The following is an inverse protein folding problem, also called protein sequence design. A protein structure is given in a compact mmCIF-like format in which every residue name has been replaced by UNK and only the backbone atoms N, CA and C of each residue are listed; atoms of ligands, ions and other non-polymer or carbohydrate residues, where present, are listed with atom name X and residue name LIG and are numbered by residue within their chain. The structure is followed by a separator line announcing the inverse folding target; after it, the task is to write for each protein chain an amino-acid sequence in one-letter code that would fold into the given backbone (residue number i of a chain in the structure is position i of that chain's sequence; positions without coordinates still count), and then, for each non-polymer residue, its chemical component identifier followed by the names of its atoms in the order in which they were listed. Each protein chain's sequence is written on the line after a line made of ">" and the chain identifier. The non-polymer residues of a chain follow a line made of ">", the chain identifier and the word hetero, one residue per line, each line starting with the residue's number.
data_IF_890297970531
#
_entry.id   IF_890297970531
#
_cell.length_a   1.000
_cell.length_b   1.000
_cell.length_c   1.000
_cell.angle_alpha   90.00
_cell.angle_beta   90.00
_cell.angle_gamma   90.00
#
_symmetry.space_group_name_H-M   'P 1'
#
loop_
_entity.id
_entity.type
_entity.pdbx_description
1 polymer ?
#
# COMPACT_ATOMS: atom_id res chain seq x y z
N UNK A 1 12.81 -1.04 19.93
CA UNK A 1 12.18 -0.53 21.23
C UNK A 1 11.02 -0.94 20.88
N UNK A 2 9.84 -0.12 19.86
CA UNK A 2 8.51 -0.34 19.72
C UNK A 2 8.26 -1.92 19.22
N UNK A 3 9.48 -2.42 18.21
CA UNK A 3 9.52 -3.53 17.61
C UNK A 3 9.15 -4.93 18.50
N UNK A 4 10.14 -4.79 19.90
CA UNK A 4 10.78 -5.74 20.97
C UNK A 4 8.90 -5.70 21.72
N UNK A 5 8.05 -4.35 21.96
CA UNK A 5 7.03 -4.37 22.90
C UNK A 5 5.78 -5.14 22.15
N UNK A 6 6.06 -4.34 21.05
CA UNK A 6 5.14 -5.58 19.62
C UNK A 6 4.93 -6.49 19.81
N UNK A 7 6.34 -7.57 19.63
CA UNK A 7 6.69 -8.31 19.81
C UNK A 7 6.60 -9.73 20.68
N UNK A 8 6.97 -8.79 21.89
CA UNK A 8 7.31 -9.82 23.30
C UNK A 8 5.71 -9.82 23.66
N UNK A 9 4.75 -8.78 23.78
CA UNK A 9 3.45 -8.32 24.49
C UNK A 9 2.58 -9.69 23.27
N UNK A 10 3.41 -10.35 22.71
CA UNK A 10 2.38 -11.29 21.93
C UNK A 10 1.35 -11.42 21.46
N UNK A 11 1.45 -9.82 20.72
CA UNK A 11 0.20 -9.01 19.92
C UNK A 11 0.56 -9.94 18.36
N UNK A 12 1.73 -9.66 18.34
CA UNK A 12 1.86 -10.59 16.59
C UNK A 12 1.03 -11.93 16.29
N UNK A 13 0.76 -12.65 17.59
CA UNK A 13 -0.11 -13.64 17.11
C UNK A 13 -1.47 -13.46 16.44
N UNK A 14 -2.21 -12.31 16.68
CA UNK A 14 -3.85 -12.18 16.30
C UNK A 14 -3.47 -11.50 15.14
N UNK A 15 -4.07 -11.14 14.03
CA UNK A 15 -4.12 -10.37 12.84
C UNK A 15 -5.02 -8.95 13.25
N UNK A 16 -5.84 -9.07 14.00
CA UNK A 16 -6.70 -7.87 14.42
C UNK A 16 -5.27 -7.15 15.34
N UNK A 17 -4.87 -7.42 15.74
CA UNK A 17 -3.51 -6.74 16.23
C UNK A 17 -2.83 -5.79 15.36
N UNK A 18 -2.16 -6.34 14.07
CA UNK A 18 -1.61 -5.50 13.30
C UNK A 18 -2.59 -4.41 12.96
N UNK A 19 -3.49 -4.37 12.42
CA UNK A 19 -4.81 -3.58 11.91
C UNK A 19 -4.65 -2.49 13.63
N UNK A 20 -4.69 -2.58 14.80
CA UNK A 20 -4.76 -1.56 15.87
C UNK A 20 -3.42 -1.03 15.72
N UNK A 21 -2.54 -1.71 15.62
CA UNK A 21 -0.98 -1.22 15.59
C UNK A 21 -1.17 -0.08 14.57
N UNK A 22 -1.19 -0.71 12.84
CA UNK A 22 -1.28 0.31 12.13
C UNK A 22 -1.76 2.06 12.73
N UNK A 23 -3.18 1.43 12.94
CA UNK A 23 -4.14 2.92 13.30
C UNK A 23 -3.22 3.79 14.66
N UNK A 24 -2.73 3.07 15.43
CA UNK A 24 -2.05 3.80 16.76
C UNK A 24 -1.01 4.76 15.66
N UNK A 25 -0.07 3.72 15.10
CA UNK A 25 0.91 4.22 14.35
C UNK A 25 0.90 5.45 13.70
N UNK A 26 -0.25 5.21 12.45
CA UNK A 26 -0.53 6.51 11.67
C UNK A 26 -1.31 8.07 13.24
N UNK A 27 -1.81 7.59 14.02
CA UNK A 27 -2.31 8.76 15.12
C UNK A 27 -1.23 9.55 15.50
N UNK A 28 -0.13 8.32 15.94
CA UNK A 28 1.02 8.94 16.55
C UNK A 28 2.03 9.63 15.27
N UNK A 29 2.44 9.17 14.14
CA UNK A 29 2.69 9.23 13.32
C UNK A 29 2.35 10.91 13.13
N UNK A 30 1.13 11.14 12.98
CA UNK A 30 0.08 12.85 12.42
C UNK A 30 0.92 13.30 13.39
N UNK A 31 0.10 13.11 14.52
CA UNK A 31 0.44 14.28 15.58
C UNK A 31 1.61 14.65 15.73
N UNK A 32 3.03 13.73 15.41
CA UNK A 32 4.43 13.98 15.71
C UNK A 32 5.01 14.72 14.33
N UNK A 33 4.11 14.79 13.07
CA UNK A 33 4.19 15.28 11.96
C UNK A 33 3.38 16.96 12.12
N UNK A 34 2.44 16.92 13.09
CA UNK A 34 1.95 18.03 13.40
C UNK A 34 2.41 18.73 14.23
N UNK A 35 3.61 18.51 14.99
CA UNK A 35 4.49 19.58 15.87
C UNK A 35 5.33 19.72 15.75
N UNK A 36 6.06 19.22 14.64
CA UNK A 36 7.28 19.12 14.17
C UNK A 36 7.84 19.58 12.78
N UNK A 37 6.32 19.34 11.64
CA UNK A 37 6.48 19.91 10.35
C UNK A 37 5.30 20.72 9.90
N UNK A 38 4.40 20.72 10.94
CA UNK A 38 3.14 22.09 10.85
C UNK A 38 1.69 21.23 10.05
N UNK A 39 2.49 19.44 10.07
CA UNK A 39 1.26 18.39 9.27
C UNK A 39 1.48 18.97 7.85
N UNK A 40 2.83 18.90 7.68
CA UNK A 40 2.93 18.94 5.81
C UNK A 40 2.23 17.13 5.94
N UNK A 41 2.02 16.83 4.24
CA UNK A 41 1.80 16.35 4.32
C UNK A 41 2.76 15.05 3.91
N UNK A 42 3.52 15.54 3.29
CA UNK A 42 4.76 14.30 2.82
C UNK A 42 5.84 13.87 4.16
N UNK A 43 5.83 14.97 5.01
CA UNK A 43 6.30 14.58 6.01
C UNK A 43 6.02 13.80 7.09
N UNK A 44 4.68 13.45 6.85
CA UNK A 44 3.68 12.83 7.54
C UNK A 44 3.94 11.31 7.26
N UNK A 45 3.51 11.35 6.08
CA UNK A 45 3.86 9.79 5.27
C UNK A 45 5.58 9.44 5.70
N UNK A 46 6.21 10.07 5.60
CA UNK A 46 7.59 9.82 6.15
C UNK A 46 7.52 8.98 7.36
N UNK A 47 7.22 10.27 8.39
CA UNK A 47 7.46 9.31 9.87
C UNK A 47 6.54 8.53 10.29
N UNK A 48 5.23 8.53 9.39
CA UNK A 48 4.62 7.30 9.72
C UNK A 48 5.68 5.82 8.81
N UNK A 49 6.12 6.31 8.16
CA UNK A 49 6.87 4.90 7.01
C UNK A 49 8.44 4.67 8.44
N UNK A 50 8.64 5.50 8.74
CA UNK A 50 10.09 5.22 9.91
C UNK A 50 10.01 4.13 11.13
N UNK A 51 8.34 4.91 11.45
CA UNK A 51 8.00 4.59 13.06
C UNK A 51 7.45 2.94 12.22
N UNK A 52 7.21 2.82 11.16
CA UNK A 52 6.30 0.92 11.03
C UNK A 52 7.72 0.47 10.20
N UNK A 53 8.56 0.98 9.92
CA UNK A 53 10.29 0.02 9.36
C UNK A 53 10.53 -1.03 10.46
N UNK A 54 10.88 -0.79 11.66
CA UNK A 54 11.24 -1.17 12.17
C UNK A 54 10.86 -3.05 12.70
N UNK A 55 9.22 -2.86 12.73
CA UNK A 55 8.37 -4.01 12.65
C UNK A 55 8.32 -4.25 11.56
N UNK A 56 8.35 -3.85 10.66
CA UNK A 56 8.17 -4.59 8.91
C UNK A 56 9.88 -5.47 8.45
N UNK A 57 10.89 -5.16 8.96
CA UNK A 57 12.11 -5.00 8.45
C UNK A 57 12.64 -6.38 9.69
N UNK A 58 11.74 -6.26 10.85
CA UNK A 58 11.62 -7.94 11.47
C UNK A 58 10.77 -8.71 10.59
N UNK A 59 10.19 -8.24 10.23
CA UNK A 59 8.97 -9.50 9.55
C UNK A 59 9.14 -10.17 8.74
N UNK A 60 10.20 -9.38 7.86
CA UNK A 60 10.89 -10.06 6.69
C UNK A 60 12.12 -10.56 7.06
N UNK A 61 13.10 -9.94 8.12
CA UNK A 61 13.88 -11.36 8.76
C UNK A 61 13.34 -12.51 9.15
N UNK A 62 12.14 -12.38 9.49
CA UNK A 62 11.73 -13.94 9.89
C UNK A 62 11.29 -14.63 8.41
N UNK A 63 10.45 -13.88 7.47
CA UNK A 63 10.05 -14.71 6.38
C UNK A 63 11.49 -15.38 5.61
N UNK A 64 12.64 -14.86 5.63
CA UNK A 64 13.70 -15.00 4.93
C UNK A 64 14.46 -16.69 5.56
N UNK A 65 14.55 -16.63 6.81
CA UNK A 65 14.84 -17.66 7.86
C UNK A 65 13.88 -19.00 7.69
N UNK A 66 12.66 -18.83 7.02
CA UNK A 66 11.01 -19.93 6.44
C UNK A 66 12.18 -20.12 4.82
N UNK A 67 12.06 -18.95 4.37
CA UNK A 67 12.56 -19.36 2.86
C UNK A 67 13.75 -19.87 2.42
N UNK A 68 14.44 -19.97 3.08
CA UNK A 68 16.13 -20.31 3.38
C UNK A 68 15.55 -22.04 3.26
N UNK A 69 15.16 -22.52 4.48
CA UNK A 69 15.08 -23.71 5.07
C UNK A 69 14.38 -24.86 4.11
N UNK A 70 13.03 -23.91 3.23
CA UNK A 70 11.49 -24.81 2.49
C UNK A 70 12.34 -25.15 1.22
N UNK A 71 12.52 -26.08 0.90
CA UNK A 71 11.74 -25.85 -1.03
C UNK A 71 10.48 -25.43 -1.03
N UNK A 72 10.77 -24.20 -1.93
CA UNK A 72 9.64 -23.45 -2.45
C UNK A 72 9.16 -23.99 -3.28
N UNK A 73 8.07 -24.69 -3.53
CA UNK A 73 6.91 -25.11 -4.33
C UNK A 73 5.93 -24.10 -4.47
N UNK A 74 5.35 -23.77 -3.73
CA UNK A 74 4.12 -22.85 -3.79
C UNK A 74 4.33 -21.32 -2.96
N UNK A 75 4.68 -20.48 -4.04
CA UNK A 75 4.82 -19.13 -3.58
C UNK A 75 3.93 -18.50 -2.64
N UNK A 76 2.79 -18.38 -2.73
CA UNK A 76 1.81 -17.97 -2.16
C UNK A 76 1.25 -18.61 -0.72
N UNK A 77 1.97 -19.83 -0.58
CA UNK A 77 1.44 -20.18 0.37
C UNK A 77 2.73 -20.02 1.65
N UNK A 78 4.37 -19.80 1.09
CA UNK A 78 5.21 -19.70 1.51
C UNK A 78 4.95 -18.21 2.24
N UNK A 79 4.79 -16.77 1.35
CA UNK A 79 4.13 -15.66 1.99
C UNK A 79 3.08 -15.20 2.74
N UNK A 80 2.14 -16.36 2.41
CA UNK A 80 0.97 -15.73 3.20
C UNK A 80 0.80 -15.29 4.29
N UNK A 81 1.84 -15.93 5.08
CA UNK A 81 1.98 -14.58 6.95
C UNK A 81 2.34 -13.09 6.70
N UNK A 82 3.32 -12.83 5.62
CA UNK A 82 4.02 -11.24 5.02
C UNK A 82 2.30 -10.87 4.30
N UNK A 83 2.03 -11.63 3.23
CA UNK A 83 0.57 -10.93 2.73
C UNK A 83 -0.42 -10.54 3.76
N UNK A 84 -0.34 -11.57 4.89
CA UNK A 84 -1.23 -11.21 5.87
C UNK A 84 -1.03 -9.93 6.74
N UNK A 85 0.30 -10.12 7.49
CA UNK A 85 0.41 -9.37 7.82
C UNK A 85 0.35 -7.84 7.37
N UNK A 86 0.68 -7.91 6.29
CA UNK A 86 1.15 -6.37 5.32
C UNK A 86 -0.71 -6.07 4.99
N UNK A 87 -1.67 -6.98 4.61
CA UNK A 87 -2.97 -6.48 4.23
C UNK A 87 -3.40 -5.91 5.98
N UNK A 88 -3.45 -6.73 6.61
CA UNK A 88 -3.84 -6.22 7.76
C UNK A 88 -3.19 -4.80 8.50
N UNK A 89 -2.43 -4.83 8.36
CA UNK A 89 -1.81 -3.30 8.67
C UNK A 89 -1.90 -2.29 7.67
N UNK A 90 -1.90 -2.55 6.45
CA UNK A 90 -3.01 -1.71 5.53
C UNK A 90 -4.27 -1.24 5.94
N UNK A 91 -5.00 -1.92 6.51
CA UNK A 91 -6.54 -1.69 6.98
C UNK A 91 -6.26 -0.90 7.66
N UNK A 92 -5.28 -1.16 9.30
CA UNK A 92 -5.23 -0.21 10.06
C UNK A 92 -4.98 1.51 9.97
N UNK A 93 -3.88 1.59 8.73
CA UNK A 93 -3.28 3.14 8.37
C UNK A 93 -4.19 3.82 7.39
N UNK A 94 -5.25 2.52 6.34
CA UNK A 94 -6.22 3.63 5.80
C UNK A 94 -7.48 3.88 6.91
N UNK A 95 -7.79 3.29 7.59
CA UNK A 95 -9.25 3.88 8.91
C UNK A 95 -8.51 4.67 9.47
N UNK A 96 -6.97 4.64 10.09
CA UNK A 96 -6.76 6.13 10.63
C UNK A 96 -6.62 7.14 9.69
N UNK A 97 -6.45 7.18 8.79
CA UNK A 97 -6.60 8.22 7.56
C UNK A 97 -7.77 9.03 7.62
N UNK A 98 -8.35 7.78 7.46
CA UNK A 98 -10.07 8.11 6.81
C UNK A 98 -10.50 8.31 7.83
N UNK A 99 -10.26 8.34 9.35
CA UNK A 99 -11.05 8.97 10.13
C UNK A 99 -10.27 10.41 10.82
N UNK A 100 -9.18 10.53 10.05
CA UNK A 100 -8.29 11.75 10.31
C UNK A 100 -8.67 13.36 9.37
N UNK A 101 -9.27 12.30 8.05
CA UNK A 101 -9.61 13.28 6.75
C UNK A 101 -11.29 13.39 7.26
N UNK A 102 -12.00 12.77 7.86
CA UNK A 102 -13.35 13.13 8.43
C UNK A 102 -13.77 14.10 9.33
N UNK A 103 -12.60 13.86 10.44
CA UNK A 103 -12.42 14.70 11.11
C UNK A 103 -11.66 16.06 11.07
N UNK A 104 -10.91 16.41 9.75
CA UNK A 104 -10.43 17.60 9.41
C UNK A 104 -10.93 18.25 8.44
N UNK A 105 -11.84 17.55 7.81
CA UNK A 105 -12.25 17.91 6.31
C UNK A 105 -13.01 19.55 6.80
N UNK A 106 -13.83 19.89 7.79
CA UNK A 106 -13.97 21.17 8.60
C UNK A 106 -13.24 22.46 7.80
N UNK A 107 -12.26 21.64 8.71
CA UNK A 107 -11.21 23.30 8.29
C UNK A 107 -10.38 23.01 6.68
N UNK A 108 -10.62 23.28 5.87
CA UNK A 108 -10.27 23.20 4.29
C UNK A 108 -8.69 23.98 4.83
N UNK A 109 -8.50 25.10 5.06
CA UNK A 109 -6.92 25.27 5.10
C UNK A 109 -5.85 23.93 5.57
N UNK A 110 -6.30 23.66 6.72
CA UNK A 110 -5.84 23.04 7.65
C UNK A 110 -5.74 21.52 6.94
N UNK A 111 -7.01 20.83 6.19
CA UNK A 111 -7.15 19.92 5.51
C UNK A 111 -6.43 20.29 4.06
N UNK A 112 -6.29 20.65 3.39
CA UNK A 112 -5.38 21.12 1.95
C UNK A 112 -3.94 21.19 2.49
N UNK A 113 -3.40 21.62 3.44
CA UNK A 113 -1.97 21.25 4.02
C UNK A 113 -1.90 20.25 4.60
N UNK A 114 -2.82 19.52 5.35
CA UNK A 114 -2.34 18.52 6.24
C UNK A 114 -2.19 16.98 4.90
N UNK A 115 -3.06 17.02 4.14
CA UNK A 115 -3.33 15.80 2.98
C UNK A 115 -3.35 16.68 1.64
N UNK A 116 -2.35 17.27 1.30
CA UNK A 116 -1.93 17.98 0.40
C UNK A 116 -1.44 17.42 -0.76
N UNK A 117 -0.27 16.50 -0.50
CA UNK A 117 0.34 15.12 -1.53
C UNK A 117 -0.96 14.35 -1.84
N UNK A 118 -1.97 14.20 -0.93
CA UNK A 118 -3.04 12.85 -1.90
C UNK A 118 -4.18 13.54 -2.12
N UNK A 119 -4.31 15.17 -1.70
CA UNK A 119 -5.40 15.73 -2.51
C UNK A 119 -4.85 16.06 -4.36
N UNK A 120 -3.98 16.50 -4.16
CA UNK A 120 -3.04 16.60 -5.47
C UNK A 120 -2.97 15.47 -6.65
N UNK A 121 -2.83 14.64 -5.94
CA UNK A 121 -2.72 13.43 -6.62
C UNK A 121 -3.85 12.70 -6.87
N UNK A 122 -5.31 13.10 -6.21
CA UNK A 122 -6.16 12.49 -6.67
C UNK A 122 -6.77 13.69 -7.35
N UNK A 123 -6.74 15.17 -7.74
CA UNK A 123 -7.37 15.55 -8.24
C UNK A 123 -6.43 15.86 -10.20
N UNK A 124 -4.63 15.55 -9.69
CA UNK A 124 -4.09 15.15 -10.71
C UNK A 124 -4.59 14.00 -11.71
N UNK A 125 -4.82 13.05 -10.86
CA UNK A 125 -5.45 11.68 -11.39
C UNK A 125 -7.15 10.99 -11.74
N UNK A 126 -7.79 12.35 -11.33
CA UNK A 126 -9.07 12.29 -11.52
C UNK A 126 -9.90 11.37 -13.12
N UNK A 127 -9.37 12.18 -13.91
CA UNK A 127 -9.17 11.21 -15.08
C UNK A 127 -9.11 9.58 -15.23
N UNK A 128 -8.01 9.25 -14.54
CA UNK A 128 -7.45 8.04 -14.95
C UNK A 128 -8.52 7.03 -13.76
N UNK A 129 -9.33 8.11 -12.72
CA UNK A 129 -10.18 7.38 -11.38
C UNK A 129 -11.24 6.84 -12.11
N UNK A 130 -11.63 7.68 -13.60
CA UNK A 130 -13.15 7.33 -14.01
C UNK A 130 -13.56 8.51 -13.21
N UNK A 131 -13.88 9.90 -12.62
CA UNK A 131 -14.39 10.50 -12.07
C UNK A 131 -14.48 11.90 -13.07
N UNK A 132 -14.16 12.16 -14.29
CA UNK A 132 -14.46 12.83 -14.78
C UNK A 132 -14.32 12.46 -16.47
N UNK A 133 -15.10 12.77 -17.28
CA UNK A 133 -15.30 12.13 -18.58
C UNK A 133 -15.05 12.53 -19.93
N UNK A 134 -13.34 11.90 -20.15
CA UNK A 134 -13.14 12.33 -21.46
C UNK A 134 -12.00 11.67 -21.86
N UNK A 135 -12.85 10.46 -22.87
CA UNK A 135 -12.46 9.80 -23.98
C UNK A 135 -12.15 8.56 -23.50
N UNK A 136 -12.49 7.73 -23.80
CA UNK A 136 -11.83 6.39 -23.70
C UNK A 136 -10.60 5.67 -23.73
N UNK A 137 -9.65 6.03 -24.59
CA UNK A 137 -8.76 5.18 -25.16
C UNK A 137 -7.30 5.93 -24.41
N UNK A 138 -7.23 7.21 -24.43
CA UNK A 138 -5.80 8.21 -23.53
C UNK A 138 -6.32 7.66 -22.08
N UNK A 139 -6.95 7.63 -21.45
CA UNK A 139 -7.58 6.93 -19.99
C UNK A 139 -7.05 6.05 -19.64
N UNK A 140 -7.63 4.87 -20.00
CA UNK A 140 -7.26 3.57 -20.27
C UNK A 140 -5.57 3.81 -19.77
N UNK A 141 -4.96 3.62 -20.93
CA UNK A 141 -2.80 4.10 -21.32
C UNK A 141 -2.42 5.03 -20.03
N UNK A 142 -2.77 5.82 -19.64
CA UNK A 142 -2.34 6.90 -18.68
C UNK A 142 -2.80 6.24 -17.39
N UNK A 143 -3.51 5.73 -16.90
CA UNK A 143 -3.46 4.66 -16.09
C UNK A 143 -3.41 3.46 -15.55
N UNK A 144 -2.83 2.94 -16.58
CA UNK A 144 -1.69 1.83 -16.38
C UNK A 144 -0.40 2.14 -16.57
N UNK A 145 -0.37 3.07 -17.41
CA UNK A 145 1.38 3.48 -16.71
C UNK A 145 1.95 4.23 -15.53
N UNK A 146 0.29 5.18 -14.82
CA UNK A 146 0.68 5.39 -13.61
C UNK A 146 0.73 4.20 -12.36
N UNK A 147 0.09 3.45 -12.65
CA UNK A 147 0.18 2.24 -11.29
C UNK A 147 1.16 1.49 -12.16
N UNK A 148 2.27 1.01 -13.51
CA UNK A 148 2.91 0.71 -13.56
C UNK A 148 4.13 1.26 -12.71
N UNK A 149 4.47 2.65 -12.99
CA UNK A 149 5.40 3.38 -12.66
C UNK A 149 5.34 3.18 -10.60
N UNK A 150 4.01 3.42 -10.27
CA UNK A 150 4.20 3.07 -8.96
C UNK A 150 4.41 1.79 -8.70
N UNK A 151 3.96 1.07 -9.43
CA UNK A 151 5.00 -0.52 -9.03
C UNK A 151 6.15 -0.71 -8.80
N UNK A 152 6.80 -0.31 -10.32
CA UNK A 152 8.50 -0.02 -10.25
C UNK A 152 9.06 0.93 -9.05
N UNK A 153 8.51 2.05 -8.90
CA UNK A 153 9.24 2.89 -7.40
C UNK A 153 9.13 1.69 -6.72
N UNK A 154 7.63 1.17 -6.05
CA UNK A 154 7.81 0.03 -5.13
C UNK A 154 8.70 -1.08 -4.84
N UNK A 155 9.09 -1.70 -6.08
CA UNK A 155 9.88 -2.48 -6.16
C UNK A 155 11.05 -1.81 -5.63
N UNK A 156 11.51 -0.73 -6.69
CA UNK A 156 13.03 0.10 -6.28
C UNK A 156 13.09 0.48 -4.87
N UNK A 157 12.15 0.59 -4.44
CA UNK A 157 12.38 1.24 -2.86
C UNK A 157 12.44 0.17 -2.18
N UNK A 158 11.46 -0.56 -2.25
CA UNK A 158 11.90 -2.13 -1.76
C UNK A 158 13.22 -2.99 -2.01
N UNK A 159 13.93 -2.86 -3.21
CA UNK A 159 14.63 -3.10 -3.48
C UNK A 159 15.58 -2.66 -2.72
N UNK A 160 16.49 -1.12 -2.66
CA UNK A 160 17.03 -0.67 -2.24
C UNK A 160 17.39 -0.22 -0.40
N UNK A 161 15.99 -0.46 0.53
CA UNK A 161 15.65 0.07 1.20
C UNK A 161 15.32 -1.32 2.42
N UNK A 162 15.22 -2.38 1.55
CA UNK A 162 14.55 -3.75 2.03
C UNK A 162 13.15 -3.78 2.38
N UNK A 163 12.85 -2.83 2.96
CA UNK A 163 11.05 -2.74 3.30
C UNK A 163 10.75 -1.15 2.83
N UNK A 164 11.65 -0.26 1.67
CA UNK A 164 11.33 0.65 1.51
C UNK A 164 9.62 1.21 0.96
N UNK A 165 9.11 -0.38 0.36
CA UNK A 165 7.48 -0.47 0.04
C UNK A 165 6.78 -0.34 1.00
N UNK A 166 6.92 0.49 1.99
CA UNK A 166 6.09 0.36 3.12
C UNK A 166 5.90 1.85 2.90
N UNK A 167 6.69 2.63 2.58
CA UNK A 167 6.26 4.38 1.88
C UNK A 167 5.28 3.76 0.92
N UNK A 168 5.26 3.40 -0.02
CA UNK A 168 4.09 3.36 -1.15
C UNK A 168 2.64 2.75 -0.59
N UNK A 169 2.54 1.63 0.37
CA UNK A 169 1.71 0.74 1.22
C UNK A 169 1.00 2.32 2.00
N UNK A 170 1.81 2.97 3.10
CA UNK A 170 1.46 4.10 3.32
C UNK A 170 0.64 5.09 2.93
N UNK A 171 1.34 5.93 1.35
CA UNK A 171 0.93 6.72 0.46
C UNK A 171 -0.03 6.09 -0.15
N UNK A 172 -0.46 4.82 -0.51
CA UNK A 172 -1.73 4.46 -1.49
C UNK A 172 -2.82 4.93 -0.24
N UNK A 173 -2.81 3.50 0.84
CA UNK A 173 -4.09 3.72 2.18
C UNK A 173 -4.31 5.08 2.41
N UNK A 174 -3.61 6.26 2.20
CA UNK A 174 -3.52 7.98 2.72
C UNK A 174 -4.14 8.23 1.31
N UNK A 175 -4.34 7.94 -0.10
CA UNK A 175 -4.44 8.22 -1.18
C UNK A 175 -6.03 8.01 -0.77
N UNK A 176 -6.26 6.61 -1.22
CA UNK A 176 -7.70 6.27 -0.88
C UNK A 176 -8.37 6.72 0.18
N UNK A 177 -8.26 6.49 1.10
CA UNK A 177 -9.00 7.79 2.12
C UNK A 177 -9.45 8.46 1.53
N UNK A 178 -8.26 9.53 0.80
CA UNK A 178 -8.62 10.78 0.24
C UNK A 178 -9.68 10.41 -1.05
N UNK A 179 -9.41 9.39 -1.68
CA UNK A 179 -10.42 9.19 -2.73
C UNK A 179 -12.23 9.00 -1.95
N UNK A 180 -12.20 8.00 -1.20
CA UNK A 180 -13.16 8.31 -0.35
C UNK A 180 -14.25 9.61 0.55
N UNK A 181 -13.00 10.31 0.61
CA UNK A 181 -13.73 11.77 1.47
C UNK A 181 -14.24 12.84 -0.28
N UNK A 182 -13.07 12.40 -1.07
CA UNK A 182 -13.69 13.00 -2.87
C UNK A 182 -15.33 12.50 -2.72
N UNK A 183 -15.20 11.48 -3.78
CA UNK A 183 -15.93 10.34 -3.99
C UNK A 183 -17.67 10.89 -3.10
N UNK A 184 -17.80 10.43 -1.24
CA UNK A 184 -18.52 11.47 -0.63
C UNK A 184 -19.46 12.48 -0.72
N UNK A 185 -18.81 13.41 -1.49
CA UNK A 185 -19.11 15.10 -2.09
C UNK A 185 -19.94 14.21 -2.82
N UNK A 186 -19.95 13.62 -4.01
CA UNK A 186 -20.50 13.48 -5.45
C UNK A 186 -22.09 12.62 -5.23
N UNK A 187 -22.37 11.63 -4.04
CA UNK A 187 -23.49 11.02 -3.74
C UNK A 187 -24.50 12.15 -3.32
N UNK A 188 -25.55 11.85 -3.80
CA UNK A 188 -26.55 12.47 -2.91
C UNK A 188 -27.46 11.58 -1.95
N UNK A 189 -27.63 10.41 -2.33
CA UNK A 189 -27.98 9.10 -2.41
C UNK A 189 -26.88 8.09 -1.66
N UNK A 190 -27.51 8.19 -0.27
CA UNK A 190 -26.41 7.17 0.62
C UNK A 190 -26.40 5.98 0.20
N UNK A 191 -27.51 5.25 -0.55
CA UNK A 191 -27.34 3.88 -1.20
C UNK A 191 -26.74 3.86 -2.13
N UNK A 192 -26.54 4.78 -3.33
CA UNK A 192 -25.78 4.66 -4.90
C UNK A 192 -24.18 4.78 -4.32
N UNK A 193 -24.10 5.28 -3.24
CA UNK A 193 -22.93 5.47 -2.97
C UNK A 193 -22.36 4.79 -1.86
N UNK A 194 -23.00 4.06 -1.26
CA UNK A 194 -22.53 2.72 -0.66
C UNK A 194 -22.02 1.21 -1.25
N UNK A 195 -23.06 1.12 -2.22
CA UNK A 195 -22.78 -0.09 -3.46
C UNK A 195 -21.62 0.39 -4.23
N UNK A 196 -21.71 1.62 -4.77
CA UNK A 196 -20.69 2.16 -5.29
C UNK A 196 -19.13 1.74 -4.84
N UNK A 197 -19.11 2.50 -3.20
CA UNK A 197 -18.23 1.92 -2.59
C UNK A 197 -17.86 0.34 -2.30
N UNK A 198 -18.37 -0.19 -1.90
CA UNK A 198 -17.84 -1.86 -2.07
C UNK A 198 -17.39 -2.06 -3.26
N UNK A 199 -18.53 -1.82 -4.03
CA UNK A 199 -17.94 -2.48 -5.66
C UNK A 199 -16.07 -1.92 -5.76
N UNK A 200 -15.96 -0.97 -5.52
CA UNK A 200 -14.84 -0.17 -6.08
C UNK A 200 -14.12 -0.85 -5.52
N UNK A 201 -14.46 -0.99 -3.82
CA UNK A 201 -13.42 -1.56 -3.05
C UNK A 201 -12.57 -3.08 -3.20
N UNK A 202 -13.86 -3.70 -3.61
CA UNK A 202 -13.77 -5.10 -3.53
C UNK A 202 -13.02 -5.61 -4.90
N UNK A 203 -13.40 -4.75 -6.29
CA UNK A 203 -12.95 -5.01 -7.53
C UNK A 203 -11.77 -4.66 -7.81
N UNK A 204 -11.43 -3.30 -7.23
CA UNK A 204 -10.47 -2.89 -7.54
C UNK A 204 -9.13 -2.44 -6.27
N UNK A 205 -9.78 -1.73 -5.17
CA UNK A 205 -8.79 -1.43 -4.60
C UNK A 205 -8.03 -2.29 -3.54
N UNK A 206 -8.72 -3.65 -3.20
CA UNK A 206 -8.36 -4.50 -2.59
C UNK A 206 -7.32 -5.55 -3.28
N UNK A 207 -7.70 -5.51 -4.64
CA UNK A 207 -6.55 -6.54 -5.66
C UNK A 207 -5.18 -5.62 -5.81
N UNK A 208 -5.44 -4.03 -6.00
CA UNK A 208 -4.61 -3.29 -6.08
C UNK A 208 -3.47 -3.52 -5.03
N UNK A 209 -3.85 -3.10 -3.56
CA UNK A 209 -3.06 -3.09 -2.82
C UNK A 209 -2.46 -4.47 -2.69
N UNK A 210 -3.20 -6.09 -2.98
CA UNK A 210 -2.39 -7.03 -3.31
C UNK A 210 -0.83 -6.58 -4.15
N UNK A 211 -1.24 -6.65 -5.31
CA UNK A 211 -0.04 -6.33 -6.29
C UNK A 211 1.21 -5.29 -5.25
N UNK A 212 0.46 -4.26 -5.05
CA UNK A 212 1.73 -3.60 -4.04
C UNK A 212 2.82 -4.32 -3.03
N UNK A 213 1.85 -5.13 -2.08
CA UNK A 213 2.31 -5.80 -1.38
C UNK A 213 3.24 -7.26 -1.71
N UNK A 214 2.74 -7.47 -3.43
CA UNK A 214 3.81 -9.04 -3.59
C UNK A 214 4.90 -8.11 -4.72
N UNK A 215 4.69 -6.76 -4.78
CA UNK A 215 5.36 -5.95 -5.70
C UNK A 215 6.77 -5.36 -4.95
N UNK A 216 6.37 -5.22 -3.45
CA UNK A 216 7.06 -4.84 -2.61
C UNK A 216 8.02 -5.81 -1.94
N UNK A 217 7.40 -6.99 -1.76
CA UNK A 217 8.04 -8.49 -0.84
C UNK A 217 9.14 -9.03 -1.90
N UNK A 218 8.64 -8.90 -3.44
CA UNK A 218 9.68 -9.07 -4.25
C UNK A 218 10.97 -8.35 -4.34
N UNK A 219 10.86 -7.05 -4.49
CA UNK A 219 12.28 -5.99 -4.32
C UNK A 219 12.66 -6.66 -2.63
N UNK A 220 12.02 -6.64 -1.53
CA UNK A 220 12.78 -6.66 -0.14
C UNK A 220 13.01 -8.15 -0.60
N UNK A 221 12.66 -9.04 -0.77
CA UNK A 221 13.31 -10.88 -1.01
C UNK A 221 14.73 -10.61 -2.02
N UNK A 222 15.24 -10.11 -2.77
CA UNK A 222 15.81 -9.50 -3.84
C UNK A 222 16.74 -8.70 -3.43
N UNK A 223 16.64 -7.38 -2.51
CA UNK A 223 17.24 -6.88 -1.41
C UNK A 223 18.79 -7.50 -0.97
N UNK A 224 17.70 -8.35 0.04
CA UNK A 224 18.44 -9.56 0.56
C UNK A 224 18.97 -9.96 0.47
N UNK A 225 19.08 -11.16 -0.99
CA UNK A 225 19.64 -11.56 -1.87
C UNK A 225 21.01 -11.04 -2.21
N UNK A 226 20.84 -9.88 -2.41
CA UNK A 226 22.36 -9.26 -2.90
C UNK A 226 23.21 -8.56 -2.12
N UNK A 227 22.49 -8.59 -0.77
CA UNK A 227 23.77 -8.27 0.33
C UNK A 227 24.39 -9.75 0.89
N UNK A 228 23.06 -11.12 1.33
CA UNK A 228 23.55 -11.59 1.94
C UNK A 228 23.87 -13.36 1.33
N UNK A 229 23.72 -13.35 0.25
CA UNK A 229 24.35 -14.22 -0.98
C UNK A 229 25.41 -13.49 -1.64
N UNK A 230 26.43 -14.87 -2.28
CA UNK A 230 27.69 -14.71 -3.43
C UNK A 230 26.60 -14.55 -4.93
N UNK A 231 26.58 -13.59 -4.96
CA UNK A 231 26.27 -13.02 -6.71
C UNK A 231 26.03 -14.55 -7.37
N UNK A 232 26.74 -15.43 -7.24
CA UNK A 232 27.09 -16.47 -8.05
C UNK A 232 26.82 -17.82 -7.93
N UNK A 233 26.08 -17.88 -6.78
CA UNK A 233 25.41 -19.19 -5.79
C UNK A 233 24.35 -19.86 -6.26
N UNK A 234 24.01 -20.66 -6.66
CA UNK A 234 23.29 -21.58 -6.64
C UNK A 234 21.59 -21.27 -5.65
N UNK A 235 21.82 -20.53 -4.51
CA UNK A 235 21.35 -19.94 -3.34
C UNK A 235 21.07 -18.69 -3.77
N UNK A 236 21.61 -18.21 -4.26
CA UNK A 236 20.97 -16.73 -4.75
C UNK A 236 20.50 -16.91 -6.31
N UNK A 237 20.97 -17.54 -7.07
CA UNK A 237 19.85 -17.99 -8.63
C UNK A 237 18.38 -18.32 -8.23
N UNK A 238 18.21 -19.23 -6.69
CA UNK A 238 16.75 -19.58 -6.85
C UNK A 238 15.89 -18.60 -6.06
N UNK A 239 16.34 -17.73 -5.21
CA UNK A 239 15.82 -16.21 -4.93
C UNK A 239 15.88 -15.23 -5.60
N UNK A 240 16.53 -15.02 -6.65
CA UNK A 240 16.61 -14.14 -7.60
C UNK A 240 15.26 -15.13 -8.72
N UNK A 241 15.33 -15.84 -9.15
CA UNK A 241 13.84 -16.67 -9.58
C UNK A 241 12.60 -16.49 -9.30
N UNK A 242 13.11 -16.45 -7.79
CA UNK A 242 11.41 -16.63 -6.90
C UNK A 242 10.97 -15.15 -6.97
N UNK A 243 11.82 -14.30 -6.82
CA UNK A 243 11.57 -12.36 -6.83
C UNK A 243 11.41 -12.27 -8.05
N UNK A 244 11.65 -12.83 -9.19
CA UNK A 244 11.19 -12.37 -10.65
C UNK A 244 10.02 -12.79 -10.32
N UNK A 245 9.63 -14.03 -9.94
CA UNK A 245 8.48 -15.03 -10.67
C UNK A 245 7.12 -13.97 -9.88
N UNK A 246 7.26 -13.84 -8.63
CA UNK A 246 6.54 -12.88 -7.87
C UNK A 246 5.92 -11.39 -8.31
N UNK A 247 7.10 -10.88 -8.85
CA UNK A 247 6.78 -9.54 -9.58
C UNK A 247 6.17 -9.59 -10.96
N UNK A 248 6.76 -10.59 -11.81
CA UNK A 248 6.18 -11.40 -12.97
C UNK A 248 4.41 -11.15 -12.33
N UNK A 249 4.35 -11.76 -11.53
CA UNK A 249 2.62 -12.19 -10.96
C UNK A 249 1.89 -11.11 -10.84
N UNK A 250 2.87 -10.23 -10.15
CA UNK A 250 1.63 -8.52 -9.81
C UNK A 250 1.76 -8.22 -10.96
N UNK A 251 2.61 -8.00 -12.22
CA UNK A 251 2.60 -6.94 -13.08
C UNK A 251 1.08 -7.61 -14.02
N UNK A 252 1.14 -9.09 -13.83
CA UNK A 252 -0.24 -10.03 -14.44
C UNK A 252 -1.28 -9.35 -13.88
N UNK A 253 -1.54 -10.00 -12.78
CA UNK A 253 -2.54 -8.75 -11.78
C UNK A 253 -2.77 -7.16 -11.88
N UNK A 254 -1.83 -6.57 -12.01
CA UNK A 254 -2.34 -5.50 -12.17
C UNK A 254 -2.63 -4.92 -13.94
N UNK A 255 -2.49 -5.65 -14.81
CA UNK A 255 -3.18 -5.32 -15.54
C UNK A 255 -4.72 -5.82 -15.62
N UNK A 256 -4.76 -7.01 -15.38
CA UNK A 256 -6.05 -7.54 -15.03
C UNK A 256 -7.25 -6.22 -13.89
N UNK A 257 -6.38 -6.08 -13.02
CA UNK A 257 -6.89 -4.91 -12.07
C UNK A 257 -7.42 -3.80 -13.00
N UNK A 258 -6.57 -3.54 -13.67
CA UNK A 258 -6.80 -2.33 -14.70
C UNK A 258 -7.88 -2.26 -15.86
N UNK A 259 -7.97 -3.54 -16.15
CA UNK A 259 -9.13 -3.88 -16.98
C UNK A 259 -10.61 -3.69 -16.35
N UNK A 260 -10.44 -4.43 -15.25
CA UNK A 260 -11.57 -4.27 -13.70
C UNK A 260 -11.72 -2.77 -13.62
N UNK A 261 -10.80 -2.35 -13.35
CA UNK A 261 -11.25 -0.92 -12.97
C UNK A 261 -11.91 -0.05 -14.21
N UNK A 262 -11.58 -0.12 -15.55
CA UNK A 262 -12.33 0.64 -16.57
C UNK A 262 -14.04 -0.75 -16.67
N UNK A 263 -13.77 -0.93 -16.85
CA UNK A 263 -15.11 -1.86 -16.57
C UNK A 263 -16.42 -1.41 -15.87
N UNK A 264 -15.64 -1.22 -14.23
CA UNK A 264 -16.64 -0.67 -13.23
C UNK A 264 -16.52 0.89 -13.54
N UNK A 265 -15.82 1.60 -14.22
CA UNK A 265 -15.80 3.01 -14.27
C UNK A 265 -17.02 3.20 -15.30
N UNK A 266 -17.28 2.05 -16.44
CA UNK A 266 -17.95 2.21 -17.61
C UNK A 266 -19.77 2.08 -16.86
N UNK A 267 -19.40 1.50 -15.62
CA UNK A 267 -21.03 0.83 -15.11
C UNK A 267 -21.74 1.80 -14.56
N UNK A 268 -20.95 2.74 -13.92
CA UNK A 268 -21.50 3.66 -13.00
C UNK A 268 -21.27 5.30 -13.52
N UNK A 269 -20.77 5.66 -15.19
CA UNK A 269 -20.93 6.65 -15.50
C UNK A 269 -22.14 6.35 -16.18
#
# INVERSE_FOLDING_TARGET
>A
MIDELFFKAGLARRKLNFILFGFIVVIVGFFTSLILFKADSLATLLVITMLLMPVLMRLFRKEEVIVRKKKLKHIFKNHKFVFETYFFLFLGIFFAFLILELTTIYNQEFFSRAFEFQTTWVIDNQESLGIVDTGISGVIISAIINDLILMIISFLLSFFYGSGGIFLIVAVASILSTILIHLLRFFESFFGFTMFLLSTFFIYVLPLIFVFIMTSTAGGILSKAVISEKISGKNFSNVLRDAVRLFIYAIVLLLIINALKFFLALLFL
#
